data_IF_482898599063
#
_entry.id   IF_482898599063
#
_cell.length_a   1.000
_cell.length_b   1.000
_cell.length_c   1.000
_cell.angle_alpha   90.00
_cell.angle_beta   90.00
_cell.angle_gamma   90.00
#
_symmetry.space_group_name_H-M   'P 1'
#
loop_
_entity.id
_entity.type
_entity.pdbx_description
1 polymer ?
#
# COMPACT_ATOMS: atom_id res chain seq x y z
N UNK A 1 12.84 5.92 6.98
CA UNK A 1 13.28 5.80 5.76
C UNK A 1 12.99 3.97 5.22
N UNK A 2 11.94 4.40 4.85
CA UNK A 2 11.89 2.71 4.10
C UNK A 2 10.29 3.05 3.13
N UNK A 3 10.09 4.35 2.63
CA UNK A 3 8.61 4.52 2.55
C UNK A 3 8.36 4.34 0.97
N UNK A 4 9.89 4.95 0.16
CA UNK A 4 9.80 4.83 -1.24
C UNK A 4 10.01 3.36 -1.59
N UNK A 5 10.52 2.82 -0.86
CA UNK A 5 10.96 1.21 -1.34
C UNK A 5 10.12 0.43 -1.41
N UNK A 6 9.26 0.67 -0.27
CA UNK A 6 7.63 -0.16 0.13
C UNK A 6 6.80 -0.53 -0.93
N UNK A 7 6.76 1.06 -1.60
CA UNK A 7 5.77 2.17 -2.42
C UNK A 7 5.62 1.91 -3.56
N UNK A 8 7.15 1.66 -3.91
CA UNK A 8 7.22 0.69 -5.28
C UNK A 8 7.06 -0.58 -5.58
N UNK A 9 7.77 -1.43 -4.37
CA UNK A 9 7.18 -3.03 -3.98
C UNK A 9 6.11 -2.65 -4.46
N UNK A 10 4.85 -2.16 -3.36
CA UNK A 10 3.34 -2.40 -3.93
C UNK A 10 2.89 -2.12 -4.71
N UNK A 11 2.99 -0.99 -5.25
CA UNK A 11 2.53 -0.69 -6.74
C UNK A 11 2.88 -1.44 -7.59
N UNK A 12 4.23 -2.04 -8.22
CA UNK A 12 4.33 -3.14 -9.13
C UNK A 12 3.60 -4.21 -8.49
N UNK A 13 3.90 -4.94 -7.67
CA UNK A 13 2.73 -5.76 -7.01
C UNK A 13 1.14 -5.67 -7.56
N UNK A 14 0.81 -4.75 -7.23
CA UNK A 14 -0.54 -4.12 -7.44
C UNK A 14 -0.72 -4.32 -8.86
N UNK A 15 -0.08 -3.51 -10.03
CA UNK A 15 -0.02 -3.79 -11.04
C UNK A 15 0.23 -4.49 -12.13
N UNK A 16 1.15 -5.78 -11.65
CA UNK A 16 1.06 -6.90 -11.96
C UNK A 16 -0.01 -7.71 -11.96
N UNK A 17 -1.25 -7.51 -11.27
CA UNK A 17 -2.31 -8.33 -10.75
C UNK A 17 -3.38 -7.19 -11.20
N UNK A 18 -3.23 -6.42 -12.14
CA UNK A 18 -4.28 -5.32 -12.47
C UNK A 18 -5.18 -5.05 -11.39
N UNK A 19 -5.00 -5.10 -10.11
CA UNK A 19 -5.25 -3.98 -8.90
C UNK A 19 -5.21 -2.61 -8.87
N UNK A 20 -4.32 -1.41 -9.66
CA UNK A 20 -4.09 -0.31 -9.18
C UNK A 20 -4.70 0.34 -9.62
N UNK A 21 -5.41 0.60 -10.59
CA UNK A 21 -6.91 0.99 -10.72
C UNK A 21 -7.65 1.53 -9.30
N UNK A 22 -8.26 0.70 -8.99
CA UNK A 22 -8.78 0.61 -7.46
C UNK A 22 -8.07 1.68 -6.45
N UNK A 23 -6.28 2.12 -6.70
CA UNK A 23 -5.79 2.96 -5.70
C UNK A 23 -5.85 3.86 -6.75
N UNK A 24 -5.75 4.25 -7.91
CA UNK A 24 -5.40 5.36 -8.72
C UNK A 24 -6.46 4.94 -9.90
N UNK A 25 -7.46 5.44 -10.03
CA UNK A 25 -8.26 5.36 -11.09
C UNK A 25 -7.98 5.71 -12.23
N UNK A 26 -8.07 5.33 -13.13
CA UNK A 26 -7.89 6.10 -14.89
C UNK A 26 -8.67 7.04 -15.14
N UNK A 27 -8.93 8.75 -15.70
CA UNK A 27 -9.95 9.36 -16.25
C UNK A 27 -10.95 8.84 -16.37
N UNK A 28 -10.97 7.11 -17.26
CA UNK A 28 -11.89 6.74 -18.44
C UNK A 28 -12.96 5.86 -17.21
N UNK A 29 -12.52 6.14 -16.20
CA UNK A 29 -13.58 4.93 -15.19
C UNK A 29 -14.50 5.39 -14.25
N UNK A 30 -14.57 6.83 -14.06
CA UNK A 30 -15.84 7.48 -13.59
C UNK A 30 -17.24 7.51 -14.09
N UNK A 31 -17.50 6.26 -14.86
CA UNK A 31 -18.87 6.27 -15.77
C UNK A 31 -19.59 5.93 -14.97
N UNK A 32 -20.93 5.53 -15.58
CA UNK A 32 -21.88 4.84 -14.39
C UNK A 32 -21.92 3.46 -14.80
N UNK A 33 -21.15 3.11 -13.12
CA UNK A 33 -21.10 1.99 -13.52
C UNK A 33 -22.11 0.71 -13.05
N UNK A 34 -22.28 -0.39 -14.28
CA UNK A 34 -23.45 -1.18 -14.03
C UNK A 34 -22.72 -1.84 -12.63
N UNK A 35 -24.10 -2.83 -12.06
CA UNK A 35 -23.83 -3.55 -10.83
C UNK A 35 -22.93 -4.73 -10.98
N UNK A 36 -22.34 -5.50 -12.34
CA UNK A 36 -21.30 -5.83 -12.26
C UNK A 36 -20.23 -5.36 -12.30
N UNK A 37 -19.67 -4.49 -12.70
CA UNK A 37 -18.86 -3.37 -12.43
C UNK A 37 -18.18 -2.97 -10.92
N UNK A 38 -19.41 -2.57 -10.83
CA UNK A 38 -19.62 -2.47 -8.81
C UNK A 38 -18.89 -3.61 -8.12
N UNK A 39 -19.70 -4.85 -8.44
CA UNK A 39 -19.22 -5.98 -7.77
C UNK A 39 -17.91 -6.41 -8.32
N UNK A 40 -16.90 -6.50 -9.37
CA UNK A 40 -15.64 -6.46 -10.07
C UNK A 40 -15.08 -5.35 -9.27
N UNK A 41 -14.92 -4.03 -9.05
CA UNK A 41 -14.56 -3.02 -8.09
C UNK A 41 -14.10 -3.35 -6.91
N UNK A 42 -15.17 -3.98 -6.16
CA UNK A 42 -15.16 -4.04 -4.94
C UNK A 42 -14.74 -5.44 -4.32
N UNK A 43 -14.12 -6.48 -5.26
CA UNK A 43 -13.54 -7.88 -5.36
C UNK A 43 -12.11 -7.02 -5.56
N UNK A 44 -11.59 -5.79 -6.93
CA UNK A 44 -10.60 -5.98 -6.49
C UNK A 44 -10.06 -5.07 -5.52
N UNK A 45 -10.94 -3.62 -5.13
CA UNK A 45 -10.55 -3.07 -3.66
C UNK A 45 -10.09 -3.71 -2.27
N UNK A 46 -10.83 -4.74 -2.33
CA UNK A 46 -10.82 -5.59 -1.36
C UNK A 46 -9.20 -6.28 -1.22
N UNK A 47 -8.85 -7.20 -2.31
CA UNK A 47 -7.86 -7.59 -2.54
C UNK A 47 -6.58 -6.55 -2.24
N UNK A 48 -6.55 -5.47 -3.33
CA UNK A 48 -5.58 -4.59 -3.06
C UNK A 48 -5.21 -4.17 -1.72
N UNK A 49 -6.72 -4.05 -0.57
CA UNK A 49 -6.22 -3.52 0.45
C UNK A 49 -5.73 -4.25 1.38
N UNK A 50 -6.06 -5.76 1.13
CA UNK A 50 -5.58 -7.08 2.08
C UNK A 50 -3.75 -6.56 1.61
N UNK A 51 -3.54 -6.89 0.42
CA UNK A 51 -1.95 -6.47 0.21
C UNK A 51 -1.30 -5.15 0.78
N UNK A 52 -2.12 -4.37 0.28
CA UNK A 52 -1.53 -3.18 1.63
C UNK A 52 -1.14 -3.36 2.62
N UNK A 53 -2.25 -3.92 3.47
CA UNK A 53 -1.81 -4.49 5.13
C UNK A 53 -0.97 -5.37 5.65
N UNK A 54 -0.82 -6.46 4.32
CA UNK A 54 -0.16 -7.38 4.18
C UNK A 54 1.45 -6.91 4.25
N UNK A 55 1.62 -5.82 3.88
CA UNK A 55 2.83 -5.32 3.31
C UNK A 55 3.29 -4.15 4.21
N UNK A 56 2.48 -4.15 5.30
CA UNK A 56 3.16 -3.63 6.27
C UNK A 56 3.43 -3.84 7.51
N UNK A 57 3.10 -5.32 7.71
CA UNK A 57 3.86 -6.55 8.50
C UNK A 57 4.32 -5.77 9.92
N UNK A 58 3.50 -4.78 10.11
CA UNK A 58 3.19 -4.85 12.23
C UNK A 58 2.06 -4.77 12.37
N UNK A 59 2.15 -4.68 13.94
CA UNK A 59 0.52 -4.22 13.87
C UNK A 59 0.39 -2.93 14.53
N UNK A 60 1.46 -2.08 14.50
CA UNK A 60 1.19 -0.35 14.81
C UNK A 60 0.59 0.23 13.90
N UNK A 61 1.27 -0.10 12.18
CA UNK A 61 0.74 0.02 11.35
C UNK A 61 -0.75 -0.05 11.03
N UNK A 62 -0.84 -1.63 11.28
CA UNK A 62 -2.04 -2.26 11.12
C UNK A 62 -3.44 -1.76 11.94
N UNK A 63 -2.91 -1.35 13.31
CA UNK A 63 -3.67 -0.43 14.34
C UNK A 63 -4.53 0.94 13.39
N UNK A 64 -3.83 1.52 12.85
CA UNK A 64 -4.27 2.92 12.09
C UNK A 64 -5.07 2.47 10.52
N UNK A 65 -4.71 1.32 10.13
CA UNK A 65 -5.10 1.44 8.73
C UNK A 65 -6.39 -0.06 8.49
N UNK A 66 -6.75 0.33 10.06
CA UNK A 66 -8.01 -0.78 10.19
C UNK A 66 -9.38 -0.46 9.74
N UNK A 67 -9.10 0.87 9.84
CA UNK A 67 -10.83 1.64 9.99
C UNK A 67 -10.79 2.35 8.49
N UNK A 68 -9.97 2.16 7.69
CA UNK A 68 -10.19 2.43 6.43
C UNK A 68 -10.87 1.18 5.27
N UNK A 69 -11.52 1.48 4.32
CA UNK A 69 -12.40 0.89 3.94
C UNK A 69 -12.16 0.24 2.22
N UNK A 70 -10.95 0.89 1.41
CA UNK A 70 -10.55 1.54 0.64
C UNK A 70 -8.88 1.14 0.63
N UNK A 71 -8.20 0.23 -0.16
CA UNK A 71 -7.28 0.26 -0.66
C UNK A 71 -6.71 2.17 -0.85
N UNK A 72 -7.64 2.80 -1.77
CA UNK A 72 -7.12 4.17 -1.80
C UNK A 72 -6.72 4.87 -0.62
N UNK A 73 -8.00 5.02 0.58
CA UNK A 73 -8.01 5.79 1.45
C UNK A 73 -6.18 4.75 2.19
N UNK A 74 -6.07 3.97 2.28
CA UNK A 74 -4.87 3.49 3.15
C UNK A 74 -3.75 4.00 2.31
N UNK A 75 -3.61 4.08 1.20
CA UNK A 75 -2.38 4.86 0.37
C UNK A 75 -2.27 6.55 0.18
N UNK A 76 -3.39 7.13 -0.21
CA UNK A 76 -3.73 8.30 0.39
C UNK A 76 -2.99 8.41 1.72
N UNK A 77 -3.17 7.68 2.97
CA UNK A 77 -3.18 8.32 4.42
C UNK A 77 -1.10 7.72 4.04
N UNK A 78 -0.95 6.72 3.84
CA UNK A 78 0.69 6.59 3.71
C UNK A 78 1.02 7.28 2.97
N UNK A 79 0.76 8.29 1.69
CA UNK A 79 1.22 9.32 1.03
C UNK A 79 1.57 10.41 1.86
N UNK A 80 0.20 10.68 2.62
CA UNK A 80 0.22 12.17 3.10
C UNK A 80 1.32 12.11 4.89
N UNK A 81 1.19 10.74 4.92
CA UNK A 81 1.98 10.76 6.41
C UNK A 81 3.48 10.30 6.41
N UNK A 82 3.82 10.07 5.25
CA UNK A 82 5.57 10.46 4.26
C UNK A 82 5.68 11.42 3.88
N UNK A 83 4.66 12.07 2.94
CA UNK A 83 5.28 13.44 2.73
C UNK A 83 5.39 14.59 3.54
N UNK A 84 4.15 14.40 4.78
CA UNK A 84 4.39 15.74 5.69
C UNK A 84 5.67 15.69 6.52
N UNK A 85 6.20 14.34 6.53
CA UNK A 85 7.60 14.54 7.55
C UNK A 85 8.89 14.84 6.54
N UNK A 86 9.14 15.06 5.20
CA UNK A 86 9.77 15.24 4.35
C UNK A 86 9.86 17.28 4.32
N UNK A 87 8.95 17.73 4.67
CA UNK A 87 8.90 19.05 5.22
C UNK A 87 9.04 19.49 6.71
N UNK A 88 8.66 18.37 7.32
CA UNK A 88 9.55 18.87 8.66
C UNK A 88 10.95 18.41 9.09
N UNK A 89 11.36 17.72 8.24
CA UNK A 89 12.69 16.79 8.74
C UNK A 89 13.93 17.72 7.82
N UNK A 90 14.10 18.62 7.64
CA UNK A 90 14.96 19.54 6.89
C UNK A 90 15.96 20.07 8.21
N UNK A 91 15.93 19.72 9.52
CA UNK A 91 16.67 19.73 10.28
C UNK A 91 16.95 18.96 11.92
N UNK A 92 16.79 17.77 11.24
CA UNK A 92 17.45 16.55 11.73
C UNK A 92 18.37 16.01 11.15
N UNK A 93 19.21 16.14 10.57
CA UNK A 93 20.54 15.51 9.98
C UNK A 93 21.35 15.23 10.93
N UNK A 94 21.95 14.67 12.08
CA UNK A 94 22.82 14.21 12.95
C UNK A 94 22.37 12.86 13.49
N UNK A 95 23.02 12.51 13.81
CA UNK A 95 22.64 11.59 14.59
C UNK A 95 21.88 10.12 14.74
N UNK A 96 21.59 9.54 13.94
CA UNK A 96 21.59 7.42 14.50
C UNK A 96 21.46 7.14 13.24
N UNK A 97 23.01 6.26 12.78
CA UNK A 97 22.74 5.47 11.59
C UNK A 97 22.56 3.68 12.39
N UNK A 98 21.54 3.26 12.40
CA UNK A 98 21.38 2.48 13.20
C UNK A 98 19.76 1.88 13.11
N UNK A 99 19.08 1.28 11.41
CA UNK A 99 18.35 0.75 11.23
C UNK A 99 17.39 0.62 10.33
N UNK A 100 18.14 -0.69 9.31
CA UNK A 100 17.81 -0.68 8.30
C UNK A 100 17.19 -2.07 8.46
N UNK A 101 16.02 -1.79 7.38
CA UNK A 101 15.02 -2.76 7.50
C UNK A 101 15.59 -4.13 6.93
N UNK A 102 15.50 -4.83 7.26
CA UNK A 102 15.99 -6.32 6.77
C UNK A 102 15.59 -6.94 6.09
N UNK A 103 16.47 -7.48 4.92
CA UNK A 103 16.14 -7.59 3.69
C UNK A 103 15.10 -9.05 3.60
N UNK A 104 15.23 -9.78 4.95
CA UNK A 104 14.33 -10.97 5.36
C UNK A 104 12.85 -10.02 5.76
N UNK A 105 12.74 -9.21 5.73
CA UNK A 105 10.99 -8.76 6.02
C UNK A 105 10.25 -8.71 4.78
N UNK A 106 10.75 -8.81 3.41
CA UNK A 106 10.75 -8.41 2.31
C UNK A 106 10.24 -10.31 1.37
N UNK A 107 11.15 -11.03 2.00
CA UNK A 107 11.05 -12.37 1.33
C UNK A 107 10.13 -12.88 1.66
N UNK A 108 10.12 -12.45 2.75
CA UNK A 108 8.81 -12.67 3.75
C UNK A 108 7.58 -12.90 3.33
N UNK A 109 7.29 -11.30 2.90
CA UNK A 109 6.07 -10.67 2.49
C UNK A 109 5.37 -11.73 0.81
N UNK A 110 7.30 -11.80 -0.01
CA UNK A 110 6.60 -12.23 -1.29
C UNK A 110 6.19 -13.57 -0.88
N UNK A 111 6.90 -14.40 0.12
CA UNK A 111 7.00 -16.27 0.24
C UNK A 111 5.36 -16.24 0.69
N UNK A 112 4.68 -14.79 1.80
CA UNK A 112 3.58 -15.40 2.42
C UNK A 112 2.68 -14.97 1.33
N UNK A 113 2.67 -14.39 0.38
CA UNK A 113 1.53 -13.49 -0.89
C UNK A 113 1.74 -15.05 -1.97
N UNK A 114 3.08 -15.29 -2.28
CA UNK A 114 3.32 -16.54 -3.21
C UNK A 114 2.27 -17.62 -2.04
N UNK A 115 2.65 -18.36 -1.46
CA UNK A 115 2.34 -19.63 -0.36
C UNK A 115 0.41 -19.78 -0.06
N UNK A 116 -0.24 -18.18 -0.67
CA UNK A 116 -1.62 -18.22 -0.06
C UNK A 116 -2.35 -18.20 -1.67
N UNK A 117 -1.65 -18.61 -2.57
CA UNK A 117 -2.35 -18.56 -4.16
C UNK A 117 -3.04 -17.50 -4.56
N UNK A 118 -2.37 -16.35 -4.50
CA UNK A 118 -3.58 -15.73 -5.15
C UNK A 118 -3.03 -15.04 -6.51
#
# INVERSE_FOLDING_TARGET
DNYENWSCLVRNYLLGHDLWDVVAPSVSEIGAQSRLEAERWNMKNAKALHIIQLACGGSETLTHIRDFHTAKEVWDYFLAKYTKLNDSDIEQACSSVESLPNPTKFEGLISAIERRGY
#
